data_IF_021152705661
#
_entry.id   IF_021152705661
#
_cell.length_a   1.000
_cell.length_b   1.000
_cell.length_c   1.000
_cell.angle_alpha   90.00
_cell.angle_beta   90.00
_cell.angle_gamma   90.00
#
_symmetry.space_group_name_H-M   'P 1'
#
loop_
_entity.id
_entity.type
_entity.pdbx_description
1 polymer ?
#
# COMPACT_ATOMS: atom_id res chain seq x y z
N UNK A 1 -20.86 23.04 -43.11
CA UNK A 1 -20.49 23.09 -41.53
C UNK A 1 -21.24 22.42 -40.66
N UNK A 2 -22.65 21.73 -41.20
CA UNK A 2 -22.89 20.40 -40.01
C UNK A 2 -21.92 19.34 -39.83
N UNK A 3 -21.01 18.72 -40.64
CA UNK A 3 -19.85 17.92 -40.81
C UNK A 3 -18.90 17.66 -40.16
N UNK A 4 -18.27 18.96 -39.72
CA UNK A 4 -17.19 19.70 -38.82
C UNK A 4 -17.74 19.57 -37.19
N UNK A 5 -19.18 19.60 -37.37
CA UNK A 5 -19.14 19.71 -35.50
C UNK A 5 -19.19 18.50 -35.30
N UNK A 6 -19.72 17.93 -36.01
CA UNK A 6 -19.97 16.14 -35.97
C UNK A 6 -18.74 15.49 -35.14
N UNK A 7 -17.21 15.74 -36.35
CA UNK A 7 -15.97 15.09 -36.20
C UNK A 7 -15.10 15.81 -34.57
N UNK A 8 -15.90 16.72 -34.15
CA UNK A 8 -15.09 18.13 -32.83
C UNK A 8 -15.63 17.13 -31.87
N UNK A 9 -17.31 17.03 -31.58
CA UNK A 9 -18.28 16.15 -30.73
C UNK A 9 -17.19 14.50 -30.55
N UNK A 10 -17.13 13.80 -31.64
CA UNK A 10 -16.19 12.63 -31.55
C UNK A 10 -15.19 12.03 -30.93
N UNK A 11 -14.38 13.77 -31.20
CA UNK A 11 -12.72 13.69 -30.49
C UNK A 11 -12.91 13.80 -28.94
N UNK A 12 -13.66 14.66 -28.65
CA UNK A 12 -13.85 15.12 -27.10
C UNK A 12 -14.61 13.69 -26.47
N UNK A 13 -15.51 12.66 -26.73
CA UNK A 13 -16.07 11.25 -26.12
C UNK A 13 -14.17 10.39 -26.20
N UNK A 14 -13.79 10.93 -26.75
CA UNK A 14 -12.22 9.85 -26.61
C UNK A 14 -11.80 9.94 -26.10
N UNK A 15 -11.35 11.45 -25.40
CA UNK A 15 -10.39 11.25 -24.65
C UNK A 15 -10.80 11.34 -22.94
N UNK A 16 -12.04 11.22 -22.71
CA UNK A 16 -12.49 11.35 -21.59
C UNK A 16 -12.68 9.53 -21.13
N UNK A 17 -12.72 8.58 -22.40
CA UNK A 17 -12.47 7.18 -21.52
C UNK A 17 -11.04 6.59 -21.67
N UNK A 18 -10.13 7.71 -21.94
CA UNK A 18 -8.78 7.16 -22.22
C UNK A 18 -7.97 7.73 -20.35
N UNK A 19 -8.58 8.36 -20.35
CA UNK A 19 -8.17 8.94 -18.90
C UNK A 19 -8.78 8.19 -17.77
N UNK A 20 -9.85 7.93 -17.60
CA UNK A 20 -10.50 7.17 -16.69
C UNK A 20 -10.05 5.58 -16.69
N UNK A 21 -9.60 5.11 -17.77
CA UNK A 21 -9.01 3.52 -17.97
C UNK A 21 -7.95 3.73 -17.58
N UNK A 22 -6.80 4.98 -16.97
CA UNK A 22 -5.59 5.22 -16.63
C UNK A 22 -6.07 5.28 -15.26
N UNK A 23 -6.78 5.59 -14.67
CA UNK A 23 -6.92 6.11 -13.06
C UNK A 23 -7.48 4.67 -12.27
N UNK A 24 -8.29 3.75 -12.96
CA UNK A 24 -8.71 2.41 -12.45
C UNK A 24 -7.54 1.45 -12.81
N UNK A 25 -6.56 1.50 -13.63
CA UNK A 25 -5.39 0.95 -13.35
C UNK A 25 -4.51 1.22 -12.31
N UNK A 26 -4.14 2.60 -12.15
CA UNK A 26 -3.57 3.04 -10.80
C UNK A 26 -3.93 2.84 -9.79
N UNK A 27 -5.25 2.93 -9.46
CA UNK A 27 -5.96 1.98 -8.04
C UNK A 27 -6.04 0.85 -7.92
N UNK A 28 -5.93 0.02 -9.32
CA UNK A 28 -5.40 -1.44 -8.86
C UNK A 28 -3.91 -1.71 -8.56
N UNK A 29 -2.98 -0.90 -9.58
CA UNK A 29 -1.53 -1.28 -8.57
C UNK A 29 -1.03 -0.46 -7.08
N UNK A 30 -1.82 0.52 -7.40
CA UNK A 30 -1.50 1.04 -5.93
C UNK A 30 -2.15 -0.28 -4.36
N UNK A 31 -3.91 -0.69 -4.90
CA UNK A 31 -4.29 -1.57 -4.35
C UNK A 31 -3.17 -2.59 -4.28
N UNK A 32 -2.59 -3.43 -5.26
CA UNK A 32 -1.97 -4.54 -5.22
C UNK A 32 0.22 -3.88 -4.37
N UNK A 33 0.28 -2.95 -4.58
CA UNK A 33 1.51 -2.27 -3.98
C UNK A 33 0.89 -2.43 -2.34
N UNK A 34 -0.18 -1.82 -1.77
CA UNK A 34 -0.55 -2.05 -0.34
C UNK A 34 -0.29 -3.46 -0.02
N UNK A 35 -1.32 -4.29 -0.55
CA UNK A 35 -1.28 -5.82 0.13
C UNK A 35 0.13 -6.74 -0.35
N UNK A 36 0.96 -6.52 -1.39
CA UNK A 36 2.63 -6.84 -1.83
C UNK A 36 3.24 -6.08 -0.56
N UNK A 37 3.50 -4.90 -0.07
CA UNK A 37 4.34 -4.63 0.71
C UNK A 37 3.91 -5.56 2.33
N UNK A 38 2.83 -5.47 2.59
CA UNK A 38 2.83 -5.89 3.75
C UNK A 38 2.94 -7.91 3.51
N UNK A 39 2.71 -8.23 2.59
CA UNK A 39 3.06 -9.44 2.56
C UNK A 39 4.60 -9.98 2.25
N UNK A 40 5.42 -9.27 1.37
CA UNK A 40 6.69 -9.17 0.96
C UNK A 40 7.74 -9.07 2.27
N UNK A 41 7.39 -7.88 2.92
CA UNK A 41 7.91 -7.07 3.50
C UNK A 41 7.54 -7.66 4.79
N UNK A 42 6.70 -7.27 5.71
CA UNK A 42 6.05 -7.50 6.99
C UNK A 42 5.61 -9.20 7.49
N UNK A 43 5.07 -9.55 6.54
CA UNK A 43 4.39 -11.12 6.75
C UNK A 43 5.66 -11.89 6.80
N UNK A 44 6.62 -12.15 5.85
CA UNK A 44 8.11 -12.59 5.60
C UNK A 44 9.26 -11.97 6.04
N UNK A 45 9.45 -11.10 6.78
CA UNK A 45 10.25 -10.33 7.93
C UNK A 45 11.41 -9.54 6.78
N UNK A 46 11.29 -9.86 5.49
CA UNK A 46 12.13 -9.32 4.66
C UNK A 46 12.46 -8.25 4.24
N UNK A 47 13.46 -7.33 4.90
CA UNK A 47 14.00 -6.52 4.92
C UNK A 47 14.35 -5.84 3.30
N UNK A 48 15.09 -6.87 2.76
CA UNK A 48 15.29 -6.37 1.52
C UNK A 48 14.45 -5.86 0.44
N UNK A 49 13.03 -5.96 0.58
CA UNK A 49 11.80 -5.61 -0.01
C UNK A 49 11.82 -4.12 0.25
N UNK A 50 12.20 -3.60 0.69
CA UNK A 50 11.99 -2.17 1.67
C UNK A 50 11.86 -1.16 0.35
N UNK A 51 13.39 -1.75 -0.60
CA UNK A 51 13.33 -0.33 -1.63
C UNK A 51 12.54 -0.69 -2.97
N UNK A 52 11.87 -1.91 -3.36
CA UNK A 52 11.37 -2.38 -3.85
C UNK A 52 9.74 -2.17 -4.22
N UNK A 53 9.07 -1.61 -2.43
CA UNK A 53 7.68 -1.16 -2.42
C UNK A 53 7.70 0.09 -2.02
N UNK A 54 8.91 0.95 -1.23
CA UNK A 54 8.70 1.87 -0.25
C UNK A 54 10.30 3.08 -0.84
N UNK A 55 9.69 4.72 -0.73
CA UNK A 55 10.51 5.19 -1.54
C UNK A 55 11.64 5.29 -0.60
N UNK A 56 12.89 6.41 -1.00
CA UNK A 56 13.90 6.14 -0.38
C UNK A 56 13.92 7.31 1.17
N UNK A 57 13.25 7.90 1.05
CA UNK A 57 12.67 8.73 2.50
C UNK A 57 11.17 8.52 3.17
N UNK A 58 10.80 6.82 2.57
CA UNK A 58 9.38 6.83 3.51
C UNK A 58 9.77 6.78 4.80
N UNK A 59 8.20 6.93 5.42
CA UNK A 59 7.89 7.20 6.43
C UNK A 59 6.67 6.51 7.34
N UNK A 60 7.43 5.38 8.37
CA UNK A 60 6.04 4.77 9.02
C UNK A 60 5.89 5.60 10.37
N UNK A 61 4.50 6.39 10.51
CA UNK A 61 3.86 6.95 11.54
C UNK A 61 3.11 5.63 12.35
N UNK A 62 3.39 5.44 13.44
CA UNK A 62 2.77 4.35 14.18
C UNK A 62 3.22 4.57 15.93
N UNK A 63 2.20 4.54 16.16
CA UNK A 63 2.39 4.61 18.04
C UNK A 63 2.87 5.71 18.48
N UNK A 64 3.01 7.08 17.67
CA UNK A 64 3.45 8.14 18.10
C UNK A 64 5.17 8.13 17.38
N UNK A 65 5.37 7.22 17.19
CA UNK A 65 7.03 6.91 16.69
C UNK A 65 7.16 6.95 14.92
N UNK A 66 8.28 7.82 14.96
CA UNK A 66 8.39 7.85 13.54
C UNK A 66 9.59 6.87 12.97
N UNK A 67 9.50 5.84 12.10
CA UNK A 67 10.03 4.66 11.45
C UNK A 67 10.57 5.46 10.67
N UNK A 68 11.95 5.42 9.98
CA UNK A 68 12.08 5.31 8.77
C UNK A 68 12.63 3.57 7.72
N UNK A 69 13.00 3.72 6.40
CA UNK A 69 13.51 2.42 6.33
C UNK A 69 14.27 1.73 7.20
N UNK A 70 15.35 2.62 7.67
CA UNK A 70 16.50 1.74 8.63
C UNK A 70 15.90 1.11 9.96
N UNK A 71 15.03 1.99 10.94
CA UNK A 71 14.62 1.59 11.25
C UNK A 71 13.69 0.41 11.23
N UNK A 72 12.81 0.34 10.12
CA UNK A 72 12.33 -0.81 9.73
C UNK A 72 13.09 -2.05 9.49
N UNK A 73 14.49 -1.86 8.66
CA UNK A 73 15.20 -2.70 8.33
C UNK A 73 15.85 -3.39 9.72
N UNK A 74 15.97 -2.69 10.73
CA UNK A 74 16.80 -3.48 12.29
C UNK A 74 15.70 -4.02 12.83
N UNK A 75 14.20 -3.09 12.61
CA UNK A 75 13.56 -3.82 13.44
C UNK A 75 13.03 -5.52 12.58
N UNK A 76 12.69 -5.32 11.55
CA UNK A 76 12.57 -6.94 10.87
C UNK A 76 13.84 -8.22 10.74
N UNK A 77 14.99 -7.40 10.62
CA UNK A 77 16.54 -8.30 11.24
C UNK A 77 16.25 -9.10 12.48
N UNK A 78 16.00 -8.34 13.13
CA UNK A 78 16.06 -8.74 14.90
C UNK A 78 14.99 -9.71 14.75
N UNK A 79 13.67 -9.26 14.55
CA UNK A 79 12.39 -10.06 14.34
C UNK A 79 12.72 -11.50 13.98
N UNK A 80 13.50 -11.34 12.24
CA UNK A 80 13.97 -12.83 12.04
C UNK A 80 14.64 -13.44 12.74
N UNK A 81 15.71 -13.01 13.32
CA UNK A 81 16.53 -13.79 14.86
C UNK A 81 16.27 -14.08 15.79
N UNK A 82 14.79 -14.14 16.06
CA UNK A 82 14.22 -14.68 17.29
C UNK A 82 13.46 -16.11 16.81
N UNK A 83 13.66 -17.40 17.64
CA UNK A 83 12.71 -18.37 17.41
C UNK A 83 11.59 -18.84 18.56
N UNK A 84 10.56 -19.19 17.90
CA UNK A 84 9.45 -19.28 16.67
C UNK A 84 9.73 -18.33 15.87
N UNK A 85 9.73 -18.25 14.54
CA UNK A 85 9.31 -17.24 13.71
C UNK A 85 7.60 -17.20 13.56
N UNK A 86 6.85 -16.45 14.11
CA UNK A 86 5.81 -16.17 14.05
C UNK A 86 5.27 -16.26 12.35
N UNK A 87 3.99 -17.24 11.52
CA UNK A 87 3.67 -16.71 10.73
C UNK A 87 2.56 -15.49 10.59
N UNK A 88 2.97 -14.76 10.33
CA UNK A 88 1.31 -13.08 9.69
C UNK A 88 0.83 -13.26 8.71
N UNK A 89 -0.19 -13.57 8.59
CA UNK A 89 -1.25 -13.29 7.82
C UNK A 89 -1.79 -12.26 7.39
N UNK A 90 -1.95 -10.88 6.67
CA UNK A 90 -2.67 -9.90 6.56
C UNK A 90 -4.01 -10.01 5.93
N UNK A 91 -5.27 -9.07 6.55
CA UNK A 91 -6.32 -9.40 5.18
C UNK A 91 -6.28 -7.45 5.10
N UNK A 92 -6.07 -7.30 3.89
CA UNK A 92 -6.17 -5.83 4.05
C UNK A 92 -7.74 -5.43 2.95
N UNK A 93 -8.43 -4.30 3.76
CA UNK A 93 -9.79 -3.59 3.05
C UNK A 93 -9.85 -2.34 2.41
N UNK A 94 -9.23 -2.06 1.16
CA UNK A 94 -9.71 -0.98 0.70
C UNK A 94 -10.57 -0.11 1.36
N UNK A 95 -10.70 0.61 1.95
CA UNK A 95 -12.13 2.24 1.82
C UNK A 95 -12.15 2.89 1.16
N UNK A 96 -10.61 3.48 0.71
CA UNK A 96 -10.41 4.02 -0.32
C UNK A 96 -9.25 4.67 -1.10
N UNK A 97 -9.24 4.68 -2.30
CA UNK A 97 -7.95 5.17 -2.99
C UNK A 97 -8.04 6.14 -3.71
N UNK A 98 -7.47 7.31 -3.65
CA UNK A 98 -7.91 9.18 -4.51
C UNK A 98 -6.26 9.13 -5.19
N UNK A 99 -6.07 9.05 -6.67
CA UNK A 99 -4.75 9.37 -7.77
C UNK A 99 -5.43 10.74 -8.64
N UNK A 100 -4.14 11.55 -8.33
CA UNK A 100 -4.44 12.57 -8.86
C UNK A 100 -2.74 13.08 -8.79
N UNK A 101 -2.03 13.36 -10.67
CA UNK A 101 -1.58 13.91 -10.82
C UNK A 101 0.57 12.82 -10.62
N UNK A 102 0.15 11.49 -10.53
CA UNK A 102 1.06 10.80 -10.25
C UNK A 102 1.25 10.76 -8.50
N UNK A 103 -0.01 10.96 -7.82
CA UNK A 103 0.47 10.89 -6.28
C UNK A 103 -1.30 9.86 -6.35
N UNK A 104 -1.34 9.29 -5.10
CA UNK A 104 -2.11 8.48 -4.09
C UNK A 104 -2.22 8.60 -3.04
N UNK A 105 -3.72 8.87 -2.25
CA UNK A 105 -3.91 8.96 -1.29
C UNK A 105 -4.79 7.37 -1.02
N UNK A 106 -4.33 7.23 0.30
CA UNK A 106 -5.16 5.05 0.42
C UNK A 106 -5.27 5.27 1.93
N UNK A 107 -6.91 5.16 2.21
CA UNK A 107 -7.44 4.46 3.42
C UNK A 107 -7.78 3.48 3.35
N UNK A 108 -7.04 2.27 4.35
CA UNK A 108 -7.55 1.11 4.45
C UNK A 108 -7.62 0.15 5.80
N UNK A 109 -8.38 -0.89 5.82
CA UNK A 109 -8.44 -1.57 7.38
C UNK A 109 -6.76 -2.52 6.53
N UNK A 110 -6.59 -3.09 7.74
CA UNK A 110 -5.40 -4.21 8.22
C UNK A 110 -5.78 -5.01 8.98
N UNK A 111 -6.30 -6.26 9.33
CA UNK A 111 -6.34 -7.07 9.62
C UNK A 111 -4.80 -8.08 9.54
N UNK A 112 -4.09 -8.28 10.55
CA UNK A 112 -3.49 -9.88 10.73
C UNK A 112 -3.31 -10.45 11.98
N UNK A 113 -3.75 -11.85 11.81
CA UNK A 113 -3.94 -13.05 12.30
C UNK A 113 -1.97 -13.78 12.20
N UNK A 114 -1.46 -13.71 13.49
CA UNK A 114 -0.25 -14.69 13.82
C UNK A 114 -0.36 -15.96 14.55
N UNK A 115 0.49 -16.80 14.32
CA UNK A 115 0.12 -18.36 14.56
C UNK A 115 1.53 -18.89 14.62
N UNK A 116 1.82 -19.85 15.54
CA UNK A 116 3.27 -20.57 15.35
C UNK A 116 2.68 -22.03 15.23
N UNK A 117 3.44 -22.83 14.48
CA UNK A 117 3.27 -24.07 15.13
C UNK A 117 1.81 -24.39 14.25
N UNK A 118 0.95 -23.64 13.76
CA UNK A 118 -0.35 -23.85 13.19
C UNK A 118 -1.22 -23.54 14.25
N UNK A 119 -0.75 -22.66 15.37
CA UNK A 119 -1.97 -22.67 16.49
C UNK A 119 -1.96 -21.15 16.58
N UNK A 120 -2.93 -20.50 15.74
CA UNK A 120 -2.94 -18.57 16.35
C UNK A 120 -3.08 -18.38 17.93
N UNK A 121 -2.22 -17.49 18.31
CA UNK A 121 -1.48 -16.81 19.52
C UNK A 121 -2.37 -15.45 19.85
N UNK A 122 -2.82 -14.63 18.69
CA UNK A 122 -3.00 -13.36 18.78
C UNK A 122 -3.57 -13.19 16.71
N UNK A 123 -3.86 -11.70 17.59
CA UNK A 123 -4.93 -10.90 16.24
C UNK A 123 -4.34 -9.90 16.59
N UNK A 124 -4.29 -8.81 15.03
CA UNK A 124 -4.50 -7.26 15.11
C UNK A 124 -5.09 -6.47 14.71
N UNK A 125 -5.57 -5.33 14.44
CA UNK A 125 -6.34 -4.79 13.59
C UNK A 125 -5.89 -2.97 13.99
N UNK A 126 -5.47 -2.57 12.48
CA UNK A 126 -5.25 -1.13 12.65
C UNK A 126 -6.14 -0.78 11.55
N UNK A 127 -6.52 1.01 11.65
CA UNK A 127 -7.00 2.03 10.84
C UNK A 127 -5.72 2.29 9.96
N UNK A 128 -5.72 2.68 8.64
CA UNK A 128 -4.11 2.64 8.27
C UNK A 128 -4.44 3.98 6.83
N UNK A 129 -3.94 4.69 6.98
CA UNK A 129 -3.68 5.19 5.59
C UNK A 129 -1.92 5.50 5.20
N UNK A 130 -1.94 5.64 4.39
CA UNK A 130 -0.98 6.22 3.23
C UNK A 130 -0.76 7.18 1.81
N UNK A 131 0.30 7.41 1.82
CA UNK A 131 0.17 8.34 0.22
C UNK A 131 1.64 7.52 -0.75
N UNK A 132 1.26 7.17 -1.68
CA UNK A 132 2.12 6.73 -2.81
C UNK A 132 2.31 7.87 -3.71
N UNK A 133 3.19 7.81 -4.70
CA UNK A 133 3.82 8.35 -5.26
C UNK A 133 4.66 7.20 -7.15
N UNK A 134 4.46 8.23 -7.99
CA UNK A 134 4.40 6.95 -8.95
C UNK A 134 5.90 8.05 -9.77
N UNK A 135 6.82 6.43 -9.80
CA UNK A 135 8.17 6.54 -9.78
C UNK A 135 8.33 6.37 -11.67
N UNK A 136 9.83 6.35 -12.18
CA UNK A 136 9.92 5.68 -13.17
C UNK A 136 9.73 3.95 -12.66
N UNK A 137 9.88 3.40 -12.02
CA UNK A 137 9.33 1.86 -11.51
C UNK A 137 8.25 1.26 -11.04
N UNK A 138 7.35 2.44 -11.34
CA UNK A 138 5.93 2.29 -10.79
C UNK A 138 5.56 3.07 -9.74
N UNK A 139 4.22 2.71 -9.06
CA UNK A 139 3.92 3.20 -7.40
C UNK A 139 5.17 2.60 -6.39
N UNK A 140 5.56 3.39 -5.44
CA UNK A 140 5.73 3.05 -4.62
C UNK A 140 5.39 3.95 -2.85
N UNK A 141 5.23 3.32 -1.74
CA UNK A 141 4.43 4.12 -0.48
C UNK A 141 5.99 5.38 -0.42
N UNK A 142 5.26 6.50 0.48
CA UNK A 142 6.10 7.44 0.55
C UNK A 142 5.70 7.68 2.10
N UNK A 143 4.73 7.66 2.38
CA UNK A 143 4.29 7.58 3.63
C UNK A 143 3.39 6.61 4.13
N UNK A 144 3.12 6.34 5.63
CA UNK A 144 1.89 5.16 6.09
C UNK A 144 1.95 5.54 7.32
N UNK A 145 0.80 5.90 8.01
CA UNK A 145 0.25 6.19 9.20
C UNK A 145 -1.13 4.84 9.50
N UNK A 146 -0.29 4.45 10.46
CA UNK A 146 -1.06 3.46 11.29
C UNK A 146 -1.27 3.53 13.00
N UNK A 147 -2.76 3.53 12.80
CA UNK A 147 -3.40 3.27 14.65
C UNK A 147 -4.18 2.23 14.71
N UNK A 148 -3.65 1.40 15.71
CA UNK A 148 -3.87 0.39 16.68
C UNK A 148 -5.52 0.54 16.71
N UNK A 149 -6.68 -0.46 16.36
CA UNK A 149 -8.18 -0.31 16.71
C UNK A 149 -8.29 -1.57 17.24
N UNK A 150 -9.24 -1.73 18.38
CA UNK A 150 -10.34 -2.35 19.39
C UNK A 150 -10.58 -3.57 18.07
N UNK A 151 -10.99 -4.97 18.18
CA UNK A 151 -11.87 -5.36 17.59
C UNK A 151 -12.79 -4.99 18.08
N UNK A 152 -14.13 -4.50 16.61
CA UNK A 152 -15.43 -4.16 16.83
C UNK A 152 -16.16 -5.45 17.32
#
# INVERSE_FOLDING_TARGET
MKRLYNIIFLICLTTISFGQSSIETDKSQIKELIIKSFDEIWSKLNSRNIDKYYTKDFLLLEDGVVWNNDSITNYLDNAISKKPIPIRVNSIEIIEIKVSKGMAWIAYRNHAVFSIENKTYGEAHWLESATAILTENGWKLEMLHSTVTKKE
#
